data_IF_097409493925
#
_entry.id   IF_097409493925
#
_cell.length_a   1.000
_cell.length_b   1.000
_cell.length_c   1.000
_cell.angle_alpha   90.00
_cell.angle_beta   90.00
_cell.angle_gamma   90.00
#
_symmetry.space_group_name_H-M   'P 1'
#
loop_
_entity.id
_entity.type
_entity.pdbx_description
1 polymer ?
#
# COMPACT_ATOMS: atom_id res chain seq x y z
N UNK A 1 44.68 39.41 49.27
CA UNK A 1 43.33 40.09 48.89
C UNK A 1 43.06 38.99 47.23
N UNK A 2 42.18 38.03 47.78
CA UNK A 2 41.57 37.29 47.17
C UNK A 2 39.94 37.62 46.68
N UNK A 3 39.86 38.79 45.86
CA UNK A 3 38.53 38.89 45.63
C UNK A 3 38.21 37.83 44.48
N UNK A 4 36.92 36.80 44.89
CA UNK A 4 36.27 35.68 43.75
C UNK A 4 35.43 36.72 43.75
N UNK A 5 35.44 37.07 42.17
CA UNK A 5 34.69 37.37 41.25
C UNK A 5 33.45 36.33 41.57
N UNK A 6 32.42 36.90 42.22
CA UNK A 6 31.01 36.77 42.60
C UNK A 6 30.67 36.90 41.31
N UNK A 7 30.31 35.12 40.83
CA UNK A 7 29.50 35.23 39.69
C UNK A 7 28.21 36.23 39.37
N UNK A 8 27.54 36.77 38.80
CA UNK A 8 26.41 38.04 39.33
C UNK A 8 25.09 36.56 39.47
N UNK A 9 24.10 36.32 39.88
CA UNK A 9 23.15 36.11 40.11
C UNK A 9 22.17 35.96 38.38
N UNK A 10 21.83 37.29 37.79
CA UNK A 10 21.43 36.63 36.58
C UNK A 10 22.56 35.93 35.27
N UNK A 11 23.75 35.87 35.80
CA UNK A 11 24.63 35.36 35.10
C UNK A 11 24.80 33.83 34.71
N UNK A 12 24.13 32.93 36.45
CA UNK A 12 24.11 31.95 36.49
C UNK A 12 22.51 31.38 36.04
N UNK A 13 21.58 32.08 36.22
CA UNK A 13 20.50 32.41 35.35
C UNK A 13 20.01 31.65 34.04
N UNK A 14 21.17 32.69 33.14
CA UNK A 14 20.85 32.76 32.01
C UNK A 14 21.75 30.99 31.33
N UNK A 15 23.36 31.07 32.07
CA UNK A 15 23.75 29.54 32.19
C UNK A 15 22.64 28.44 31.97
N UNK A 16 21.44 28.85 33.26
CA UNK A 16 20.76 27.80 33.41
C UNK A 16 19.30 27.26 32.53
N UNK A 17 19.20 28.72 31.50
CA UNK A 17 18.27 29.05 30.63
C UNK A 17 18.98 28.37 29.13
N UNK A 18 20.51 28.86 29.21
CA UNK A 18 21.27 28.06 28.25
C UNK A 18 21.33 26.36 27.89
N UNK A 19 21.57 25.76 28.94
CA UNK A 19 21.68 24.38 29.06
C UNK A 19 19.92 23.39 28.70
N UNK A 20 18.92 24.61 29.95
CA UNK A 20 17.50 23.89 29.23
C UNK A 20 17.34 24.25 27.98
N UNK A 21 17.83 25.59 27.50
CA UNK A 21 17.45 25.44 25.82
C UNK A 21 18.19 24.66 24.52
N UNK A 22 19.38 23.92 25.34
CA UNK A 22 20.14 22.59 24.55
C UNK A 22 19.71 21.89 24.66
N UNK A 23 19.01 21.69 26.16
CA UNK A 23 18.47 20.10 26.54
C UNK A 23 17.21 19.79 25.76
N UNK A 24 16.59 21.05 25.74
CA UNK A 24 14.99 21.06 25.22
C UNK A 24 15.48 20.78 23.38
N UNK A 25 15.81 21.32 22.70
CA UNK A 25 16.76 21.13 21.76
C UNK A 25 17.31 19.85 21.14
N UNK A 26 18.26 18.96 21.78
CA UNK A 26 18.26 17.98 21.90
C UNK A 26 17.07 16.78 21.76
N UNK A 27 16.43 17.13 22.79
CA UNK A 27 15.41 16.51 22.75
C UNK A 27 14.17 16.57 21.74
N UNK A 28 14.38 17.68 20.78
CA UNK A 28 13.32 17.55 19.59
C UNK A 28 14.06 16.74 18.23
N UNK A 29 15.60 16.73 18.31
CA UNK A 29 16.05 15.88 17.00
C UNK A 29 15.72 14.27 17.47
N UNK A 30 15.60 13.83 18.64
CA UNK A 30 15.74 12.18 18.32
C UNK A 30 14.07 11.84 17.69
N UNK A 31 13.37 12.99 18.51
CA UNK A 31 12.02 12.42 17.62
C UNK A 31 11.73 12.90 16.25
N UNK A 32 12.10 13.52 15.64
CA UNK A 32 11.96 14.29 14.07
C UNK A 32 12.76 12.81 13.55
N UNK A 33 13.75 12.63 13.68
CA UNK A 33 14.40 11.59 12.83
C UNK A 33 13.66 10.20 12.89
N UNK A 34 13.44 9.75 14.26
CA UNK A 34 12.47 8.39 14.05
C UNK A 34 11.03 8.53 13.40
N UNK A 35 10.40 9.75 13.58
CA UNK A 35 9.17 10.15 12.55
C UNK A 35 9.76 9.84 10.89
N UNK A 36 10.41 10.50 10.82
CA UNK A 36 11.13 10.12 9.30
C UNK A 36 11.59 8.94 9.06
N UNK A 37 12.20 7.98 9.83
CA UNK A 37 12.20 6.73 9.83
C UNK A 37 11.44 6.01 9.62
N UNK A 38 10.46 5.91 10.43
CA UNK A 38 8.61 5.59 10.12
C UNK A 38 8.02 5.74 9.25
N UNK A 39 8.05 6.81 8.96
CA UNK A 39 7.19 7.13 8.17
C UNK A 39 7.85 6.51 6.60
N UNK A 40 9.22 6.19 6.43
CA UNK A 40 9.62 5.89 5.22
C UNK A 40 9.97 4.38 5.58
N UNK A 41 9.58 3.87 6.63
CA UNK A 41 9.61 2.16 6.76
C UNK A 41 7.05 2.15 5.98
N UNK A 42 6.77 3.19 6.42
CA UNK A 42 5.52 3.00 5.70
C UNK A 42 5.51 3.17 4.20
N UNK A 43 6.40 3.85 3.21
CA UNK A 43 6.56 4.08 2.24
C UNK A 43 6.73 2.78 1.47
N UNK A 44 7.95 2.32 2.34
CA UNK A 44 8.43 1.05 1.91
C UNK A 44 7.57 -0.06 1.73
N UNK A 45 7.03 -0.22 2.78
CA UNK A 45 5.70 -1.43 2.60
C UNK A 45 4.65 -0.91 1.73
N UNK A 46 4.06 0.43 1.09
CA UNK A 46 3.28 0.36 0.34
C UNK A 46 3.77 0.05 -1.25
N UNK A 47 5.11 1.04 -1.28
CA UNK A 47 5.69 -0.11 -2.50
C UNK A 47 5.42 -1.69 -2.64
N UNK A 48 6.20 -2.30 -1.97
CA UNK A 48 5.79 -3.64 -1.56
C UNK A 48 4.31 -4.25 -2.27
N UNK A 49 3.40 -3.36 -2.18
CA UNK A 49 1.65 -3.65 -2.44
C UNK A 49 1.67 -3.45 -3.83
N UNK A 50 2.31 -2.11 -4.01
CA UNK A 50 2.34 -1.97 -5.48
C UNK A 50 3.46 -3.04 -6.25
N UNK A 51 4.66 -3.06 -5.63
CA UNK A 51 4.88 -4.29 -7.07
C UNK A 51 4.43 -5.79 -6.50
N UNK A 52 3.53 -5.82 -5.97
CA UNK A 52 2.65 -7.49 -5.53
C UNK A 52 1.67 -6.79 -6.89
N UNK A 53 0.84 -6.18 -6.54
CA UNK A 53 -0.34 -5.43 -7.11
C UNK A 53 0.10 -5.32 -9.05
N UNK A 54 1.53 -4.50 -9.12
CA UNK A 54 2.03 -4.77 -10.42
C UNK A 54 1.78 -5.92 -11.43
N UNK A 55 2.85 -7.03 -10.20
CA UNK A 55 3.03 -8.12 -10.65
C UNK A 55 2.12 -9.37 -11.48
N UNK A 56 1.04 -9.00 -10.60
CA UNK A 56 -0.43 -9.69 -10.72
C UNK A 56 -1.10 -9.14 -12.07
N UNK A 57 -1.09 -7.65 -12.34
CA UNK A 57 -1.61 -7.15 -13.95
C UNK A 57 -0.39 -7.35 -14.96
N UNK A 58 0.64 -7.47 -14.59
CA UNK A 58 1.61 -8.06 -15.92
C UNK A 58 0.93 -9.56 -15.95
N UNK A 59 1.03 -11.09 -15.10
CA UNK A 59 0.41 -11.51 -15.18
C UNK A 59 -0.65 -11.50 -16.19
N UNK A 60 -1.66 -11.15 -16.07
CA UNK A 60 -2.81 -10.90 -16.71
C UNK A 60 -2.42 -10.40 -17.92
N UNK A 61 -1.94 -9.80 -18.23
CA UNK A 61 -0.93 -8.73 -19.45
C UNK A 61 -0.87 -10.29 -19.82
N UNK A 62 0.41 -11.00 -19.50
CA UNK A 62 0.91 -11.99 -20.65
C UNK A 62 -0.04 -13.17 -20.91
N UNK A 63 -1.37 -13.40 -20.11
CA UNK A 63 -2.23 -14.69 -20.31
C UNK A 63 -3.22 -13.71 -21.54
N UNK A 64 -3.32 -12.60 -21.58
CA UNK A 64 -4.81 -11.96 -22.12
C UNK A 64 -4.61 -12.53 -24.00
N UNK A 65 -3.92 -12.70 -24.57
CA UNK A 65 -3.48 -13.56 -25.95
C UNK A 65 -3.71 -14.47 -26.27
N UNK A 66 -3.85 -15.30 -25.17
CA UNK A 66 -3.91 -16.51 -24.98
C UNK A 66 -5.64 -17.02 -24.79
N UNK A 67 -5.83 -15.98 -23.62
CA UNK A 67 -7.20 -16.32 -23.59
C UNK A 67 -8.07 -15.88 -24.99
N UNK A 68 -7.78 -14.52 -25.07
CA UNK A 68 -7.99 -13.82 -26.61
C UNK A 68 -8.20 -14.95 -28.06
N UNK A 69 -7.42 -15.63 -28.05
CA UNK A 69 -6.71 -15.98 -28.80
C UNK A 69 -8.36 -17.62 -28.94
N UNK A 70 -8.75 -18.26 -27.77
CA UNK A 70 -9.79 -19.40 -27.52
C UNK A 70 -11.28 -18.60 -27.39
N UNK A 71 -11.66 -17.26 -26.23
CA UNK A 71 -12.78 -16.83 -26.57
C UNK A 71 -13.21 -16.41 -27.68
N UNK A 72 -14.07 -16.55 -28.23
CA UNK A 72 -15.10 -15.56 -29.66
C UNK A 72 -14.99 -14.05 -28.81
N UNK A 73 -14.46 -13.01 -29.78
CA UNK A 73 -14.98 -11.90 -29.73
C UNK A 73 -15.94 -11.25 -28.97
N UNK A 74 -17.18 -12.18 -29.68
CA UNK A 74 -18.81 -12.07 -29.35
C UNK A 74 -19.06 -12.47 -28.00
N UNK A 75 -18.23 -13.75 -27.11
CA UNK A 75 -18.48 -13.93 -25.59
C UNK A 75 -18.96 -12.71 -24.74
N UNK A 76 -19.45 -13.15 -24.36
CA UNK A 76 -19.90 -11.95 -22.76
C UNK A 76 -18.79 -11.88 -21.88
N UNK A 77 -17.99 -12.93 -21.54
CA UNK A 77 -16.78 -13.14 -21.00
C UNK A 77 -15.93 -11.83 -21.35
N UNK A 78 -15.58 -12.26 -22.77
CA UNK A 78 -14.70 -10.98 -23.39
C UNK A 78 -14.88 -9.80 -23.43
N UNK A 79 -16.16 -9.12 -23.50
CA UNK A 79 -16.69 -8.04 -23.73
C UNK A 79 -16.73 -7.38 -22.46
N UNK A 80 -16.77 -8.40 -20.93
CA UNK A 80 -16.55 -8.31 -19.68
C UNK A 80 -15.06 -7.46 -19.10
N UNK A 81 -13.92 -9.09 -19.58
CA UNK A 81 -12.55 -8.51 -19.14
C UNK A 81 -12.24 -7.09 -20.14
N UNK A 82 -12.46 -7.01 -21.34
CA UNK A 82 -12.32 -5.79 -22.03
C UNK A 82 -13.04 -4.24 -21.66
N UNK A 83 -13.70 -4.01 -20.74
CA UNK A 83 -14.89 -3.09 -20.05
C UNK A 83 -14.27 -2.59 -18.98
N UNK A 84 -13.62 -4.16 -18.17
CA UNK A 84 -13.06 -3.83 -17.23
C UNK A 84 -11.54 -3.28 -17.05
N UNK A 85 -10.74 -3.87 -18.05
CA UNK A 85 -9.40 -3.25 -18.71
C UNK A 85 -9.71 -1.76 -18.90
N UNK A 86 -10.81 -0.95 -19.52
CA UNK A 86 -11.06 0.17 -19.79
C UNK A 86 -11.14 0.94 -18.87
N UNK A 87 -12.41 0.80 -18.26
CA UNK A 87 -12.78 1.33 -16.76
C UNK A 87 -12.13 1.34 -15.61
N UNK A 88 -10.89 0.51 -15.17
CA UNK A 88 -10.13 0.41 -14.22
C UNK A 88 -9.69 2.00 -13.41
N UNK A 89 -10.49 2.30 -12.37
CA UNK A 89 -9.55 3.42 -11.56
C UNK A 89 -7.89 2.78 -10.73
N UNK A 90 -7.56 3.49 -10.78
CA UNK A 90 -5.95 3.12 -10.48
C UNK A 90 -4.93 2.99 -11.06
N UNK A 91 -5.64 2.44 -12.24
CA UNK A 91 -4.84 1.50 -13.48
C UNK A 91 -4.70 1.95 -14.88
N UNK A 92 -3.67 2.20 -15.56
CA UNK A 92 -3.29 2.97 -16.57
C UNK A 92 -3.29 1.75 -17.57
N UNK A 93 -3.74 2.24 -18.69
CA UNK A 93 -3.14 1.88 -19.67
C UNK A 93 -1.73 2.81 -20.38
N UNK A 94 -0.33 1.38 -20.90
CA UNK A 94 0.88 1.80 -21.47
C UNK A 94 0.40 1.91 -22.61
N UNK A 95 1.56 2.73 -23.61
CA UNK A 95 1.86 2.36 -25.10
C UNK A 95 1.14 1.25 -25.69
N UNK A 96 1.91 0.05 -25.00
CA UNK A 96 2.05 -1.31 -25.75
C UNK A 96 0.75 -1.92 -25.11
N UNK A 97 -0.41 -1.30 -24.68
CA UNK A 97 -2.09 -1.56 -24.19
C UNK A 97 -1.73 -2.76 -22.80
N UNK A 98 -0.84 -2.22 -22.80
CA UNK A 98 -0.74 -3.10 -21.15
C UNK A 98 -0.97 -2.19 -20.09
N UNK A 99 -1.82 -3.24 -19.11
CA UNK A 99 -2.32 -2.64 -17.73
C UNK A 99 -1.07 -2.26 -16.53
N UNK A 100 -1.25 -1.26 -16.12
CA UNK A 100 0.22 -0.62 -15.57
C UNK A 100 -0.44 -0.07 -13.96
N UNK A 101 0.65 0.02 -13.17
CA UNK A 101 0.46 1.08 -12.04
C UNK A 101 1.00 2.29 -12.11
N UNK A 102 0.37 3.30 -11.75
CA UNK A 102 1.09 4.81 -11.29
C UNK A 102 2.10 4.68 -10.33
N UNK A 103 3.41 5.00 -10.63
CA UNK A 103 4.76 5.34 -9.86
C UNK A 103 3.99 6.18 -8.44
N UNK A 104 3.43 6.83 -9.30
CA UNK A 104 3.07 7.90 -7.53
C UNK A 104 1.68 7.29 -7.78
N UNK A 105 1.18 6.66 -7.21
CA UNK A 105 -0.49 6.15 -6.47
C UNK A 105 -0.14 6.10 -4.90
N UNK A 106 -1.26 6.33 -5.00
CA UNK A 106 -1.56 6.35 -3.54
C UNK A 106 -2.20 5.26 -2.94
N UNK A 107 -2.69 5.24 -1.50
CA UNK A 107 -3.26 3.98 -0.57
C UNK A 107 -4.38 3.51 -1.29
N UNK A 108 -5.35 4.59 -1.91
CA UNK A 108 -6.53 4.17 -2.20
C UNK A 108 -6.57 3.68 -4.03
N UNK A 109 -6.07 4.56 -4.88
CA UNK A 109 -5.75 3.97 -6.29
C UNK A 109 -5.12 2.50 -6.21
N UNK A 110 -4.14 2.43 -5.09
CA UNK A 110 -3.88 1.11 -5.11
C UNK A 110 -5.19 0.22 -4.44
N UNK A 111 -6.21 0.37 -3.77
CA UNK A 111 -6.97 0.16 -3.50
C UNK A 111 -7.95 -0.21 -4.47
N UNK A 112 -8.37 0.69 -5.37
CA UNK A 112 -9.29 0.18 -6.54
C UNK A 112 -8.45 -0.45 -7.19
N UNK A 113 -7.03 -0.97 -7.87
CA UNK A 113 -6.69 -1.56 -8.53
C UNK A 113 -6.44 -2.48 -8.05
N UNK A 114 -6.39 -2.65 -6.62
CA UNK A 114 -6.69 -4.09 -6.29
C UNK A 114 -7.74 -4.73 -6.34
N UNK A 115 -9.19 -4.25 -6.26
CA UNK A 115 -10.38 -4.78 -6.26
C UNK A 115 -10.71 -4.96 -7.74
N UNK A 116 -10.65 -4.25 -8.53
CA UNK A 116 -10.37 -4.37 -10.08
C UNK A 116 -9.72 -5.28 -10.69
N UNK A 117 -8.37 -5.72 -10.68
CA UNK A 117 -7.96 -6.83 -10.86
C UNK A 117 -8.23 -8.14 -10.03
N UNK A 118 -8.85 -8.06 -9.01
CA UNK A 118 -9.41 -9.11 -8.67
C UNK A 118 -10.95 -9.37 -9.20
N UNK A 119 -11.58 -8.47 -9.67
CA UNK A 119 -12.84 -8.70 -10.04
C UNK A 119 -12.18 -9.17 -11.85
N UNK A 120 -10.91 -9.20 -12.50
CA UNK A 120 -10.92 -9.75 -13.57
C UNK A 120 -9.97 -11.16 -13.30
N UNK A 121 -9.86 -11.51 -12.37
CA UNK A 121 -9.70 -12.99 -11.95
C UNK A 121 -10.95 -13.65 -11.39
N UNK A 122 -11.86 -13.09 -11.17
CA UNK A 122 -13.21 -13.82 -11.03
C UNK A 122 -13.37 -14.09 -12.19
N UNK A 123 -13.47 -13.21 -13.60
CA UNK A 123 -14.32 -13.19 -15.10
C UNK A 123 -13.31 -14.39 -15.52
N UNK A 124 -12.18 -14.15 -15.17
CA UNK A 124 -11.01 -15.82 -16.02
C UNK A 124 -11.54 -16.35 -15.49
N UNK A 125 -11.59 -17.21 -14.19
CA UNK A 125 -12.56 -18.09 -13.40
C UNK A 125 -13.69 -18.40 -13.87
N UNK A 126 -14.65 -17.56 -14.24
CA UNK A 126 -15.87 -17.97 -15.18
C UNK A 126 -15.69 -18.43 -16.45
N UNK A 127 -14.44 -17.81 -17.03
CA UNK A 127 -14.27 -17.79 -18.49
C UNK A 127 -13.89 -19.79 -18.33
N UNK A 128 -13.08 -19.78 -17.55
CA UNK A 128 -12.30 -21.49 -17.22
C UNK A 128 -13.35 -22.37 -17.33
N UNK A 129 -14.66 -21.64 -16.49
CA UNK A 129 -15.71 -22.81 -15.87
C UNK A 129 -16.40 -22.67 -17.37
N UNK A 130 -16.66 -21.76 -18.07
CA UNK A 130 -17.72 -22.22 -19.22
C UNK A 130 -16.56 -22.76 -20.13
N UNK A 131 -15.44 -22.99 -20.81
CA UNK A 131 -14.52 -23.25 -21.44
C UNK A 131 -13.50 -24.21 -21.10
N UNK A 132 -13.49 -25.48 -21.15
CA UNK A 132 -12.91 -26.22 -20.53
C UNK A 132 -11.87 -26.29 -20.82
N UNK A 133 -11.36 -26.15 -22.36
CA UNK A 133 -10.11 -26.44 -23.29
C UNK A 133 -9.44 -25.01 -22.62
N UNK A 134 -10.07 -23.91 -21.74
CA UNK A 134 -8.95 -22.58 -21.18
C UNK A 134 -8.28 -23.69 -20.17
N UNK A 135 -8.66 -24.36 -19.11
CA UNK A 135 -7.98 -25.17 -17.93
C UNK A 135 -7.00 -25.99 -18.45
N UNK A 136 -7.08 -27.10 -19.80
CA UNK A 136 -6.24 -27.94 -20.33
C UNK A 136 -5.02 -27.19 -20.59
N UNK A 137 -4.77 -26.25 -20.96
CA UNK A 137 -3.55 -25.51 -21.13
C UNK A 137 -2.55 -24.95 -19.84
N UNK A 138 -1.30 -25.68 -20.65
CA UNK A 138 -0.36 -25.41 -19.36
C UNK A 138 0.00 -23.77 -19.24
N UNK A 139 -0.75 -22.80 -20.26
CA UNK A 139 -0.18 -21.34 -19.95
C UNK A 139 -1.11 -21.20 -19.10
N UNK A 140 -2.53 -21.15 -18.65
CA UNK A 140 -3.70 -21.29 -17.61
C UNK A 140 -2.92 -21.61 -16.14
N UNK A 141 -2.50 -23.14 -16.25
CA UNK A 141 -2.58 -23.68 -14.95
C UNK A 141 -1.10 -22.88 -14.21
N UNK A 142 -0.13 -22.36 -15.45
CA UNK A 142 0.65 -21.34 -14.93
C UNK A 142 0.68 -20.44 -13.85
N UNK A 143 -0.03 -19.26 -14.86
CA UNK A 143 -0.95 -18.20 -14.57
C UNK A 143 -1.97 -18.67 -13.20
N UNK A 144 -2.83 -19.74 -13.06
CA UNK A 144 -3.60 -19.48 -11.64
C UNK A 144 -2.41 -19.43 -10.67
N UNK A 145 -1.55 -20.63 -10.65
CA UNK A 145 -0.38 -20.91 -9.59
C UNK A 145 0.47 -20.10 -9.44
N UNK A 146 0.88 -18.84 -10.87
CA UNK A 146 1.58 -17.81 -10.59
C UNK A 146 0.37 -16.51 -9.68
N UNK A 147 -0.80 -17.00 -9.69
CA UNK A 147 -1.43 -15.93 -9.59
C UNK A 147 -1.64 -16.13 -8.18
N UNK A 148 -1.97 -17.04 -7.64
CA UNK A 148 -2.21 -17.51 -6.39
C UNK A 148 -0.71 -17.31 -5.41
N UNK A 149 0.46 -17.39 -5.48
CA UNK A 149 1.54 -17.03 -5.10
C UNK A 149 1.27 -15.46 -4.88
N UNK A 150 1.11 -14.71 -6.17
CA UNK A 150 0.71 -13.40 -6.00
C UNK A 150 -0.13 -12.99 -4.86
N UNK A 151 -1.14 -13.64 -4.84
CA UNK A 151 -2.50 -13.07 -3.89
C UNK A 151 -1.53 -13.14 -2.53
N UNK A 152 -0.72 -14.29 -2.41
CA UNK A 152 -0.01 -15.08 -0.66
C UNK A 152 0.98 -14.13 -0.72
N UNK A 153 1.61 -13.13 -1.59
CA UNK A 153 2.40 -12.55 -1.32
C UNK A 153 1.99 -10.69 -1.04
N UNK A 154 0.77 -10.33 -1.60
CA UNK A 154 0.21 -9.42 -1.57
C UNK A 154 -0.67 -8.87 0.18
N UNK A 155 -1.60 -10.36 0.22
CA UNK A 155 -1.90 -10.23 1.92
C UNK A 155 -0.61 -10.15 2.51
N UNK A 156 0.28 -10.72 2.93
CA UNK A 156 1.46 -10.42 3.40
C UNK A 156 2.06 -8.55 3.52
N UNK A 157 2.19 -8.49 2.33
CA UNK A 157 2.28 -7.12 2.11
C UNK A 157 1.51 -6.13 2.77
N UNK A 158 0.21 -6.31 2.77
CA UNK A 158 -1.01 -5.83 3.35
C UNK A 158 -1.02 -5.25 4.76
N UNK A 159 -0.90 -6.98 5.10
CA UNK A 159 -0.32 -6.63 7.07
C UNK A 159 0.90 -6.08 6.89
N UNK A 160 1.58 -6.26 6.53
CA UNK A 160 3.14 -5.25 6.37
C UNK A 160 2.87 -3.68 6.36
N UNK A 161 2.13 -3.46 5.93
CA UNK A 161 2.02 -2.10 5.64
C UNK A 161 1.07 -1.80 6.96
N UNK A 162 0.00 -2.37 6.88
CA UNK A 162 -0.54 -1.69 8.30
C UNK A 162 -0.24 -1.55 9.60
N UNK A 163 0.46 -2.56 9.72
CA UNK A 163 1.62 -2.57 11.18
C UNK A 163 2.10 -1.38 11.46
N UNK A 164 3.02 -1.78 10.16
CA UNK A 164 4.08 -0.07 10.09
C UNK A 164 3.32 0.90 10.21
N UNK A 165 1.85 1.48 9.51
CA UNK A 165 1.21 2.32 9.60
C UNK A 165 0.78 2.54 10.85
N UNK A 166 0.08 1.72 11.62
CA UNK A 166 0.13 1.24 13.11
C UNK A 166 1.06 1.57 14.39
N UNK A 167 2.52 1.44 13.96
CA UNK A 167 3.88 2.13 14.72
C UNK A 167 3.76 3.16 14.09
N UNK A 168 4.22 3.83 13.09
CA UNK A 168 3.79 5.39 12.48
C UNK A 168 2.92 6.45 14.04
N UNK A 169 1.75 5.52 13.11
CA UNK A 169 0.69 6.51 14.06
C UNK A 169 0.79 6.44 15.33
N UNK A 170 1.26 5.22 16.09
CA UNK A 170 1.08 5.36 17.53
C UNK A 170 1.66 6.09 17.95
N UNK A 171 3.23 6.44 17.26
CA UNK A 171 4.67 6.95 17.78
C UNK A 171 4.27 8.58 17.34
N UNK A 172 3.54 9.36 16.61
CA UNK A 172 2.90 10.64 16.32
C UNK A 172 2.21 10.82 17.07
N UNK A 173 1.02 9.92 17.46
CA UNK A 173 0.00 10.53 18.07
C UNK A 173 0.38 9.99 19.94
N UNK A 174 1.39 10.06 20.52
CA UNK A 174 1.59 9.34 21.49
C UNK A 174 2.46 10.87 21.97
N UNK A 175 2.21 11.03 23.61
CA UNK A 175 2.79 12.70 24.27
C UNK A 175 4.54 11.79 24.29
N UNK A 176 5.10 12.86 24.41
CA UNK A 176 5.14 14.41 23.80
C UNK A 176 5.14 14.61 22.11
N UNK A 177 5.52 12.86 21.59
CA UNK A 177 5.89 13.21 20.13
C UNK A 177 4.26 13.68 19.04
N UNK A 178 3.28 14.03 19.72
CA UNK A 178 1.89 14.28 18.78
C UNK A 178 2.46 16.33 18.79
N UNK A 179 3.25 16.71 19.92
CA UNK A 179 3.36 18.09 19.63
C UNK A 179 4.17 18.59 18.46
N UNK A 180 5.56 17.35 18.56
CA UNK A 180 6.86 18.11 17.74
C UNK A 180 6.01 17.31 16.45
N UNK A 181 5.32 16.31 16.25
CA UNK A 181 4.59 15.90 14.97
C UNK A 181 3.34 17.23 14.54
N UNK A 182 2.34 17.44 15.26
CA UNK A 182 2.27 18.84 14.95
C UNK A 182 2.97 19.84 14.22
N UNK A 183 4.00 20.20 15.20
CA UNK A 183 5.18 21.48 14.62
C UNK A 183 5.17 21.37 12.91
N UNK A 184 6.22 19.96 12.76
CA UNK A 184 6.80 19.72 11.35
C UNK A 184 6.09 18.73 10.38
N UNK A 185 4.23 18.62 10.66
CA UNK A 185 3.57 18.11 9.89
C UNK A 185 3.41 16.90 9.77
N UNK A 186 3.38 16.15 10.74
CA UNK A 186 3.50 14.91 10.62
C UNK A 186 2.52 13.90 10.56
N UNK A 187 1.40 14.23 9.89
CA UNK A 187 0.11 13.27 10.06
C UNK A 187 0.13 12.25 9.73
N UNK A 188 -1.11 11.16 10.58
CA UNK A 188 -1.43 9.75 11.17
C UNK A 188 -1.92 9.44 9.73
N UNK A 189 -0.97 8.70 8.92
CA UNK A 189 -1.74 7.61 7.42
C UNK A 189 -2.73 6.52 7.64
N UNK A 190 -2.96 6.70 6.91
CA UNK A 190 -4.33 5.41 6.81
C UNK A 190 -3.96 4.32 6.10
N UNK A 191 -4.59 3.15 6.86
CA UNK A 191 -4.43 1.66 7.11
C UNK A 191 -5.48 1.78 5.85
N UNK A 192 -4.33 0.29 5.00
CA UNK A 192 -5.05 -0.51 3.73
C UNK A 192 -6.15 -1.25 4.41
N UNK A 193 -7.32 -1.04 3.75
CA UNK A 193 -8.83 -1.55 3.92
C UNK A 193 -8.60 -2.94 2.73
N UNK A 194 -9.42 -4.06 3.42
CA UNK A 194 -10.05 -4.77 2.47
C UNK A 194 -10.95 -3.79 1.47
N UNK A 195 -10.89 -4.29 0.41
CA UNK A 195 -12.60 -4.13 -0.44
C UNK A 195 -13.54 -4.38 -0.33
N UNK A 196 -15.06 -3.16 -0.18
CA UNK A 196 -15.89 -3.36 0.50
C UNK A 196 -16.92 -4.92 -0.17
N UNK A 197 -16.22 -5.46 -0.95
CA UNK A 197 -16.67 -6.65 -1.66
C UNK A 197 -16.02 -8.07 -0.54
N UNK A 198 -15.14 -7.88 0.30
CA UNK A 198 -14.85 -8.61 1.12
C UNK A 198 -15.86 -8.82 2.36
N UNK A 199 -15.99 -7.56 2.83
CA UNK A 199 -16.99 -6.96 4.06
C UNK A 199 -18.46 -8.10 3.95
N UNK A 200 -19.00 -7.96 2.45
CA UNK A 200 -19.64 -9.01 1.74
C UNK A 200 -19.89 -10.29 1.68
N UNK A 201 -19.05 -10.92 3.19
CA UNK A 201 -19.27 -12.39 2.95
C UNK A 201 -20.63 -13.06 2.91
N UNK A 202 -21.06 -13.46 1.63
CA UNK A 202 -22.06 -14.27 1.92
C UNK A 202 -22.89 -15.32 3.03
N UNK A 203 -23.83 -14.88 3.64
CA UNK A 203 -24.37 -15.41 4.77
C UNK A 203 -24.59 -16.77 4.11
N UNK A 204 -23.69 -18.03 4.47
CA UNK A 204 -24.45 -19.56 4.17
C UNK A 204 -25.60 -19.79 4.71
N UNK A 205 -26.35 -19.35 4.50
CA UNK A 205 -27.91 -20.05 4.86
C UNK A 205 -28.36 -21.45 4.60
N UNK A 206 -28.06 -22.34 5.10
CA UNK A 206 -27.78 -23.69 5.54
C UNK A 206 -29.46 -24.58 5.54
N UNK A 207 -30.50 -23.46 5.08
CA UNK A 207 -31.98 -24.41 4.81
C UNK A 207 -32.43 -25.32 4.00
#
# INVERSE_FOLDING_TARGET
>A
MNQTKKFPLWGKILIVVGVIVIALGAIFISPYNTMIEKEENVTTMQANIQTSLQSRLDKINELMPSVQAILDHESEVYKDIAALRSNMEGVAIDEDGNLTLDSNATTSDLEQADAASSQILRDINVAIEAYPQLQAQTVMQDFMTSVEGIENRLSVARDNYNQAVQDYNTYVRKFPNNIIAGIFGFSPKEKYQASDEAQDAPTVDFN
#
